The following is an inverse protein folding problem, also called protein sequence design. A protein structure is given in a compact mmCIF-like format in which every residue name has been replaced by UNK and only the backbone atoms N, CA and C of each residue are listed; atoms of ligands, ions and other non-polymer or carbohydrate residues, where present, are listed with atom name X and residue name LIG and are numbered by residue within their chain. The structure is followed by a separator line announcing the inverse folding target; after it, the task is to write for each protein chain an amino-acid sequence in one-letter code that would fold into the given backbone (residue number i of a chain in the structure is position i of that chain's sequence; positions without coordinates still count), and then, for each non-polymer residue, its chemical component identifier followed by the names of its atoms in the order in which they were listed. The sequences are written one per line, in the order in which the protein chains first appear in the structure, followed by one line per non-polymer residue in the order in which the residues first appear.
data_IF_796961702100
#
_entry.id   IF_796961702100
#
_cell.length_a   1.000
_cell.length_b   1.000
_cell.length_c   1.000
_cell.angle_alpha   90.00
_cell.angle_beta   90.00
_cell.angle_gamma   90.00
#
_symmetry.space_group_name_H-M   'P 1'
#
loop_
_entity.id
_entity.type
_entity.pdbx_description
1 polymer ?
#
# COMPACT_ATOMS: atom_id res chain seq x y z
N UNK A 1 0.13 -24.68 -7.23
CA UNK A 1 -0.79 -23.41 -7.10
C UNK A 1 -1.61 -23.05 -5.65
N UNK A 2 -0.95 -21.46 -5.33
CA UNK A 2 -1.41 -21.37 -4.36
C UNK A 2 -2.88 -20.96 -3.76
N UNK A 3 -3.25 -21.48 -2.42
CA UNK A 3 -4.83 -21.28 -2.34
C UNK A 3 -5.06 -19.80 -2.76
N UNK A 4 -4.30 -18.30 -2.57
CA UNK A 4 -4.55 -16.96 -3.23
C UNK A 4 -5.20 -17.47 -4.83
N UNK A 5 -4.04 -17.41 -5.11
CA UNK A 5 -4.00 -17.56 -6.70
C UNK A 5 -5.71 -18.35 -7.06
N UNK A 6 -6.22 -19.16 -6.65
CA UNK A 6 -7.67 -19.85 -6.58
C UNK A 6 -8.53 -19.43 -6.18
N UNK A 7 -8.86 -18.58 -5.01
CA UNK A 7 -9.62 -17.71 -4.19
C UNK A 7 -9.75 -15.96 -5.00
N UNK A 8 -8.75 -15.80 -5.48
CA UNK A 8 -8.68 -14.01 -6.52
C UNK A 8 -9.41 -14.65 -7.85
N UNK A 9 -9.32 -16.24 -8.99
CA UNK A 9 -9.80 -16.20 -9.32
C UNK A 9 -11.46 -16.56 -9.11
N UNK A 10 -11.56 -16.77 -8.03
CA UNK A 10 -13.32 -16.92 -7.98
C UNK A 10 -13.82 -16.06 -7.51
N UNK A 11 -13.04 -14.56 -7.24
CA UNK A 11 -13.53 -13.31 -6.86
C UNK A 11 -13.70 -12.54 -8.16
N UNK A 12 -12.76 -12.86 -9.26
CA UNK A 12 -12.80 -11.95 -10.20
C UNK A 12 -13.74 -12.56 -11.46
N UNK A 13 -14.35 -13.99 -11.17
CA UNK A 13 -16.07 -14.49 -11.90
C UNK A 13 -16.83 -13.78 -11.44
N UNK A 14 -16.88 -13.20 -10.06
CA UNK A 14 -18.30 -12.51 -9.48
C UNK A 14 -18.80 -11.36 -9.53
N UNK A 15 -17.73 -10.53 -10.50
CA UNK A 15 -17.89 -8.81 -10.55
C UNK A 15 -18.05 -8.68 -12.25
N UNK A 16 -17.92 -9.69 -12.47
CA UNK A 16 -19.01 -10.04 -14.37
C UNK A 16 -20.12 -9.67 -14.48
N UNK A 17 -20.98 -8.85 -13.59
CA UNK A 17 -22.62 -9.28 -13.72
C UNK A 17 -22.93 -7.70 -14.48
N UNK A 18 -23.04 -8.09 -15.70
CA UNK A 18 -23.93 -7.27 -16.09
C UNK A 18 -23.88 -5.69 -16.93
N UNK A 19 -22.58 -5.27 -17.39
CA UNK A 19 -22.09 -4.50 -18.31
C UNK A 19 -21.99 -4.85 -19.86
N UNK A 20 -23.04 -4.32 -20.80
CA UNK A 20 -23.10 -4.43 -22.30
C UNK A 20 -22.15 -3.71 -23.12
N UNK A 21 -21.10 -4.84 -22.71
CA UNK A 21 -19.79 -4.52 -23.99
C UNK A 21 -19.46 -5.65 -24.13
N UNK A 22 -19.47 -5.90 -25.89
CA UNK A 22 -19.58 -6.89 -26.39
C UNK A 22 -18.36 -7.75 -25.99
N UNK A 23 -18.11 -9.04 -25.45
CA UNK A 23 -17.14 -10.02 -25.06
C UNK A 23 -15.77 -9.61 -26.38
N UNK A 24 -14.94 -8.81 -25.64
CA UNK A 24 -13.73 -8.96 -26.70
C UNK A 24 -12.89 -10.29 -27.02
N UNK A 25 -13.43 -11.09 -27.09
CA UNK A 25 -13.25 -12.56 -27.57
C UNK A 25 -11.64 -12.99 -27.71
N UNK A 26 -10.79 -12.15 -28.15
CA UNK A 26 -9.54 -12.05 -29.21
C UNK A 26 -8.75 -11.55 -27.63
N UNK A 27 -9.31 -10.71 -26.98
CA UNK A 27 -8.53 -10.53 -25.93
C UNK A 27 -8.36 -11.64 -24.54
N UNK A 28 -9.63 -12.35 -24.67
CA UNK A 28 -9.78 -13.16 -23.71
C UNK A 28 -8.73 -14.74 -23.90
N UNK A 29 -9.05 -14.87 -25.03
CA UNK A 29 -8.75 -16.04 -25.90
C UNK A 29 -7.03 -15.73 -25.39
N UNK A 30 -6.39 -14.38 -26.23
CA UNK A 30 -4.94 -14.57 -25.97
C UNK A 30 -4.23 -14.49 -24.37
N UNK A 31 -5.31 -14.08 -23.49
CA UNK A 31 -4.45 -13.80 -22.14
C UNK A 31 -4.73 -15.07 -22.09
N UNK A 32 -5.91 -16.25 -21.50
CA UNK A 32 -5.88 -17.86 -21.88
C UNK A 32 -4.70 -17.99 -22.10
N UNK A 33 -4.29 -18.32 -23.56
CA UNK A 33 -3.20 -18.50 -24.24
C UNK A 33 -1.72 -18.44 -23.69
N UNK A 34 -2.22 -17.14 -23.11
CA UNK A 34 -0.20 -16.64 -22.39
C UNK A 34 -0.28 -17.08 -21.17
N UNK A 35 -1.29 -17.22 -20.67
CA UNK A 35 -1.44 -17.97 -18.54
C UNK A 35 -1.14 -19.24 -18.60
N UNK A 36 -1.17 -20.25 -19.99
CA UNK A 36 -0.76 -21.21 -20.04
C UNK A 36 0.39 -21.92 -20.70
N UNK A 37 1.17 -20.31 -21.16
CA UNK A 37 2.55 -20.47 -21.02
C UNK A 37 3.47 -20.36 -19.89
N UNK A 38 2.97 -19.47 -18.98
CA UNK A 38 3.60 -18.98 -17.62
C UNK A 38 4.02 -20.15 -16.70
N UNK A 39 4.11 -21.55 -17.10
CA UNK A 39 4.55 -22.53 -16.43
C UNK A 39 5.88 -23.40 -16.98
N UNK A 40 5.55 -23.31 -18.63
CA UNK A 40 6.51 -23.88 -19.34
C UNK A 40 7.61 -22.79 -19.71
N UNK A 41 7.21 -21.64 -20.40
CA UNK A 41 8.14 -20.17 -20.87
C UNK A 41 7.95 -19.12 -20.23
N UNK A 42 8.46 -18.88 -19.33
CA UNK A 42 7.91 -17.72 -18.76
C UNK A 42 8.42 -16.04 -19.68
N UNK A 43 9.58 -16.45 -20.29
CA UNK A 43 9.98 -15.12 -20.88
C UNK A 43 8.98 -15.31 -22.17
N UNK A 44 8.38 -16.57 -22.99
CA UNK A 44 7.05 -16.25 -23.98
C UNK A 44 6.13 -15.60 -23.72
N UNK A 45 5.15 -16.42 -22.15
CA UNK A 45 4.58 -15.80 -21.92
C UNK A 45 4.42 -13.90 -21.23
N UNK A 46 5.56 -13.71 -21.07
CA UNK A 46 5.72 -11.94 -20.88
C UNK A 46 5.40 -11.61 -22.25
N UNK A 47 5.89 -11.97 -23.61
CA UNK A 47 5.82 -11.51 -24.89
C UNK A 47 4.48 -11.68 -25.45
N UNK A 48 3.62 -12.69 -24.90
CA UNK A 48 2.44 -12.60 -24.80
C UNK A 48 1.45 -11.83 -24.39
N UNK A 49 1.77 -11.57 -23.06
CA UNK A 49 1.25 -10.86 -22.45
C UNK A 49 1.58 -9.34 -22.75
N UNK A 50 2.41 -9.16 -23.01
CA UNK A 50 2.97 -7.49 -23.99
C UNK A 50 1.66 -7.76 -25.38
N UNK A 51 1.42 -8.77 -26.16
CA UNK A 51 0.40 -8.16 -27.22
C UNK A 51 -0.49 -8.03 -26.44
N UNK A 52 -0.92 -8.95 -25.53
CA UNK A 52 -2.59 -8.18 -25.31
C UNK A 52 -2.78 -6.77 -25.04
N UNK A 53 -1.59 -6.35 -24.30
CA UNK A 53 -1.71 -5.08 -23.70
C UNK A 53 -1.56 -4.04 -25.07
N UNK A 54 -1.04 -4.37 -26.52
CA UNK A 54 -1.48 -3.84 -27.43
C UNK A 54 -2.30 -3.48 -28.46
N UNK A 55 -2.98 -4.77 -27.94
CA UNK A 55 -4.25 -5.02 -28.70
C UNK A 55 -5.53 -3.91 -28.17
N UNK A 56 -5.16 -3.78 -26.27
CA UNK A 56 -6.36 -3.38 -26.20
C UNK A 56 -5.90 -1.23 -26.53
N UNK A 57 -7.10 -1.04 -27.24
CA UNK A 57 -7.44 -0.12 -27.60
C UNK A 57 -7.68 1.13 -26.62
N UNK A 58 -8.42 0.69 -25.95
CA UNK A 58 -9.06 1.49 -24.92
C UNK A 58 -8.85 0.75 -23.14
N UNK A 59 -8.25 1.54 -22.32
CA UNK A 59 -8.02 0.70 -20.92
C UNK A 59 -9.32 -0.15 -20.23
N UNK A 60 -8.99 -0.85 -20.35
CA UNK A 60 -9.88 -1.93 -19.78
C UNK A 60 -9.53 -2.73 -18.66
N UNK A 61 -10.31 -3.97 -18.26
CA UNK A 61 -10.24 -4.92 -17.42
C UNK A 61 -9.67 -6.12 -17.53
N UNK A 62 -9.16 -6.83 -19.17
CA UNK A 62 -8.60 -7.45 -20.05
C UNK A 62 -6.78 -7.23 -19.53
N UNK A 63 -6.79 -5.47 -19.53
CA UNK A 63 -4.96 -4.57 -19.52
C UNK A 63 -5.06 -4.60 -18.08
N UNK A 64 -5.51 -4.98 -17.28
CA UNK A 64 -5.54 -4.79 -15.93
C UNK A 64 -5.03 -6.12 -15.35
N UNK A 65 -5.84 -7.35 -16.39
CA UNK A 65 -5.24 -9.04 -15.15
C UNK A 65 -3.94 -9.12 -16.08
N UNK A 66 -4.04 -8.76 -17.22
CA UNK A 66 -3.02 -8.70 -17.65
C UNK A 66 -1.48 -8.48 -16.91
N UNK A 67 -1.38 -6.48 -16.67
CA UNK A 67 -0.29 -6.19 -15.92
C UNK A 67 -0.12 -6.93 -14.39
N UNK A 68 -1.20 -7.30 -13.88
CA UNK A 68 -0.88 -8.42 -12.67
C UNK A 68 -0.32 -9.61 -13.01
N UNK A 69 -0.66 -10.13 -13.37
CA UNK A 69 0.32 -11.40 -14.21
C UNK A 69 1.82 -11.24 -14.97
N UNK A 70 1.59 -9.97 -15.35
CA UNK A 70 3.09 -9.73 -15.92
C UNK A 70 4.06 -9.02 -14.80
N UNK A 71 3.56 -8.33 -13.93
CA UNK A 71 4.14 -8.20 -12.33
C UNK A 71 4.14 -9.22 -11.88
N UNK A 72 3.12 -10.24 -11.81
CA UNK A 72 3.77 -11.58 -11.02
C UNK A 72 4.92 -12.15 -11.66
N UNK A 73 5.01 -12.29 -12.59
CA UNK A 73 5.95 -13.22 -13.63
C UNK A 73 7.48 -12.55 -13.80
N UNK A 74 7.26 -10.90 -14.19
CA UNK A 74 8.83 -10.77 -13.52
C UNK A 74 9.74 -10.43 -12.48
N UNK A 75 8.59 -10.52 -11.41
CA UNK A 75 9.02 -10.40 -10.18
C UNK A 75 9.89 -12.09 -10.42
N UNK A 76 8.97 -12.66 -10.50
CA UNK A 76 9.32 -14.29 -10.69
C UNK A 76 11.30 -14.88 -11.39
N UNK A 77 11.20 -13.74 -12.40
CA UNK A 77 12.77 -13.72 -13.20
C UNK A 77 13.68 -12.74 -12.77
N UNK A 78 13.30 -11.81 -11.93
CA UNK A 78 14.06 -11.32 -11.48
C UNK A 78 14.35 -10.21 -12.20
N UNK A 79 13.42 -9.49 -12.75
CA UNK A 79 13.91 -8.62 -13.51
C UNK A 79 13.02 -7.56 -12.82
N UNK A 80 13.33 -6.68 -12.06
CA UNK A 80 13.15 -5.39 -10.99
C UNK A 80 12.66 -4.36 -12.17
N UNK A 81 13.76 -3.60 -12.72
CA UNK A 81 13.74 -2.31 -13.38
C UNK A 81 12.13 -2.72 -14.35
N UNK A 82 11.95 -3.68 -15.23
CA UNK A 82 11.09 -3.30 -16.49
C UNK A 82 9.73 -3.57 -15.26
N UNK A 83 10.03 -4.51 -13.73
CA UNK A 83 9.15 -4.53 -12.87
C UNK A 83 8.24 -3.46 -12.58
N UNK A 84 9.25 -1.97 -12.44
CA UNK A 84 8.56 -0.71 -11.84
C UNK A 84 7.95 -0.21 -12.96
N UNK A 85 7.93 -0.60 -14.37
CA UNK A 85 8.07 0.30 -15.49
C UNK A 85 6.23 -0.38 -15.67
N UNK A 86 6.19 -1.80 -15.90
CA UNK A 86 4.61 -2.29 -15.87
C UNK A 86 4.14 -1.74 -14.99
N UNK A 87 4.47 -2.36 -13.06
CA UNK A 87 3.71 -1.39 -12.32
C UNK A 87 3.35 -0.10 -12.64
N UNK A 88 4.41 1.18 -12.90
CA UNK A 88 3.75 2.13 -13.22
C UNK A 88 2.37 2.12 -14.03
N UNK A 89 2.43 1.63 -14.97
CA UNK A 89 1.44 1.06 -16.07
C UNK A 89 0.19 0.92 -15.92
N UNK A 90 0.17 -0.38 -14.77
CA UNK A 90 -1.27 -0.74 -13.85
C UNK A 90 -1.54 0.50 -12.85
N UNK A 91 -0.68 1.03 -12.22
CA UNK A 91 -1.38 2.33 -11.36
C UNK A 91 -2.29 3.48 -11.80
N UNK A 92 -1.60 3.61 -13.75
CA UNK A 92 -2.83 4.17 -14.42
C UNK A 92 -3.90 3.99 -14.99
N UNK A 93 -4.08 2.64 -14.96
CA UNK A 93 -5.69 1.84 -15.10
C UNK A 93 -6.41 1.76 -13.39
N UNK A 94 -5.93 2.53 -12.87
CA UNK A 94 -6.83 2.30 -11.21
C UNK A 94 -7.49 3.66 -11.31
N UNK A 95 -7.22 4.80 -12.10
CA UNK A 95 -7.38 5.86 -12.32
C UNK A 95 -9.35 5.83 -13.56
N UNK A 96 -9.18 5.12 -13.82
CA UNK A 96 -10.15 4.99 -15.33
C UNK A 96 -10.98 3.65 -15.74
N UNK A 97 -9.96 2.59 -15.28
CA UNK A 97 -10.53 1.22 -15.53
C UNK A 97 -11.57 0.46 -14.88
N UNK A 98 -11.00 0.83 -13.75
CA UNK A 98 -11.31 -0.37 -12.60
C UNK A 98 -12.35 0.59 -11.09
N UNK A 99 -12.63 -0.42 -10.49
CA UNK A 99 -13.12 0.38 -9.30
C UNK A 99 -12.39 0.01 -7.92
N UNK A 100 -12.34 1.23 -7.59
CA UNK A 100 -11.73 1.69 -5.70
C UNK A 100 -11.26 0.36 -5.08
N UNK A 101 -12.09 -0.25 -4.88
CA UNK A 101 -12.27 -1.44 -4.28
C UNK A 101 -11.25 -2.48 -4.73
N UNK A 102 -11.73 -2.60 -6.06
CA UNK A 102 -10.70 -3.90 -6.79
C UNK A 102 -9.62 -3.19 -6.57
N UNK A 103 -8.62 -1.98 -7.20
CA UNK A 103 -7.71 -1.37 -7.41
C UNK A 103 -6.88 -1.81 -6.00
N UNK A 104 -8.02 -1.35 -4.87
CA UNK A 104 -7.13 -1.38 -3.09
C UNK A 104 -6.42 -2.91 -3.00
N UNK A 105 -7.26 -3.79 -3.65
CA UNK A 105 -6.75 -4.99 -2.72
C UNK A 105 -5.79 -5.72 -3.77
N UNK A 106 -6.02 -5.20 -4.97
CA UNK A 106 -4.67 -5.28 -5.98
C UNK A 106 -3.82 -4.65 -5.83
N UNK A 107 -3.26 -3.50 -5.35
CA UNK A 107 -2.38 -2.70 -4.77
C UNK A 107 -2.19 -3.41 -3.61
N UNK A 108 -2.62 -3.58 -2.37
CA UNK A 108 -2.37 -4.55 -1.31
C UNK A 108 -1.45 -5.73 -1.47
N UNK A 109 -2.45 -6.69 -2.42
CA UNK A 109 -1.62 -8.03 -3.22
C UNK A 109 0.11 -7.82 -3.34
N UNK A 110 0.13 -7.21 -4.83
CA UNK A 110 1.12 -6.85 -5.13
C UNK A 110 2.04 -5.85 -4.17
N UNK A 111 2.14 -5.24 -3.11
CA UNK A 111 2.92 -4.63 -1.98
C UNK A 111 3.18 -5.76 -1.08
N UNK A 112 2.21 -6.61 -0.94
CA UNK A 112 2.46 -7.68 -0.02
C UNK A 112 3.20 -8.82 -0.20
N UNK A 113 3.38 -9.43 -2.05
CA UNK A 113 4.23 -9.90 -2.40
C UNK A 113 5.72 -9.32 -2.61
N UNK A 114 6.02 -8.06 -2.70
CA UNK A 114 7.20 -7.20 -3.03
C UNK A 114 7.42 -7.12 -1.66
N UNK A 115 7.00 -7.14 -0.72
CA UNK A 115 7.94 -6.73 0.67
C UNK A 115 7.90 -8.32 1.03
N UNK A 116 7.86 -9.48 0.74
CA UNK A 116 7.96 -11.13 0.84
C UNK A 116 9.82 -11.32 0.14
N UNK A 117 9.83 -10.29 -0.88
CA UNK A 117 11.04 -10.22 -1.86
C UNK A 117 12.06 -9.71 -0.52
N UNK A 118 12.16 -8.94 0.49
CA UNK A 118 13.26 -8.28 1.36
C UNK A 118 13.99 -7.62 0.33
N UNK A 119 13.73 -6.82 -0.60
CA UNK A 119 14.49 -5.89 -1.33
C UNK A 119 13.99 -4.48 -1.16
N UNK A 120 14.84 -4.15 -0.23
CA UNK A 120 14.64 -2.96 0.64
C UNK A 120 14.37 -1.68 -0.69
N UNK A 121 15.14 -1.22 -1.21
CA UNK A 121 15.14 -0.24 -2.57
C UNK A 121 14.07 -0.27 -3.36
N UNK A 122 13.64 -1.46 -3.73
CA UNK A 122 12.96 -1.85 -4.65
C UNK A 122 11.46 -1.38 -3.86
N UNK A 123 11.12 -1.72 -3.04
CA UNK A 123 9.89 -1.78 -2.04
C UNK A 123 9.88 -0.37 -1.80
N UNK A 124 10.89 0.98 -1.86
CA UNK A 124 11.06 2.11 -1.22
C UNK A 124 10.42 2.73 -3.43
N UNK A 125 10.90 2.56 -4.17
CA UNK A 125 10.29 2.49 -5.01
C UNK A 125 8.85 2.24 -5.25
N UNK A 126 8.50 0.90 -4.72
CA UNK A 126 7.44 0.59 -5.55
C UNK A 126 6.15 1.54 -4.11
N UNK A 127 6.38 1.68 -3.00
CA UNK A 127 5.86 2.74 -2.38
C UNK A 127 5.58 4.10 -2.97
N UNK A 128 6.75 4.70 -3.21
CA UNK A 128 6.51 5.82 -3.63
C UNK A 128 5.68 6.09 -4.83
N UNK A 129 6.28 5.40 -5.72
CA UNK A 129 5.46 5.26 -6.91
C UNK A 129 3.70 5.05 -6.84
N UNK A 130 3.49 4.17 -5.78
CA UNK A 130 2.31 4.15 -5.80
C UNK A 130 1.25 5.19 -4.45
N UNK A 131 2.20 5.76 -3.95
CA UNK A 131 2.14 7.26 -3.21
C UNK A 131 1.37 8.60 -3.77
N UNK A 132 2.19 8.74 -5.41
CA UNK A 132 2.10 9.80 -5.72
C UNK A 132 0.70 9.70 -6.84
N UNK A 133 0.34 7.99 -7.18
CA UNK A 133 -1.28 8.01 -7.74
C UNK A 133 -1.92 8.27 -6.80
N UNK A 134 -1.64 7.45 -5.81
CA UNK A 134 -2.98 7.32 -4.86
C UNK A 134 -3.26 8.98 -4.40
N UNK A 135 -2.54 9.71 -4.12
CA UNK A 135 -2.57 11.39 -3.80
C UNK A 135 -3.23 12.10 -5.05
N UNK A 136 -3.29 11.95 -6.12
CA UNK A 136 -3.80 12.28 -7.53
C UNK A 136 -5.13 11.08 -7.93
N UNK A 137 -5.63 10.35 -6.76
CA UNK A 137 -6.72 9.56 -7.09
C UNK A 137 -7.37 9.56 -5.78
N UNK A 138 -7.12 10.61 -4.84
CA UNK A 138 -7.87 11.28 -3.78
C UNK A 138 -8.29 9.60 -2.74
N UNK A 139 -7.37 9.14 -2.84
CA UNK A 139 -7.82 8.14 -1.84
C UNK A 139 -7.01 8.13 -0.70
N UNK A 140 -7.22 8.98 0.34
CA UNK A 140 -7.23 9.09 1.77
C UNK A 140 -6.80 8.18 2.59
N UNK A 141 -7.83 7.09 2.36
CA UNK A 141 -7.56 5.99 3.46
C UNK A 141 -6.51 4.85 3.32
N UNK A 142 -6.30 4.89 1.68
CA UNK A 142 -5.36 3.77 0.85
C UNK A 142 -3.77 4.45 1.21
N UNK A 143 -3.91 5.95 0.88
CA UNK A 143 -2.82 6.46 0.98
C UNK A 143 -2.16 6.80 2.40
N UNK A 144 -2.80 7.26 2.84
CA UNK A 144 -2.60 7.15 4.78
C UNK A 144 -2.09 5.97 5.14
N UNK A 145 -2.78 4.41 5.13
CA UNK A 145 -2.21 3.48 5.14
C UNK A 145 -1.05 2.97 4.63
N UNK A 146 -0.86 3.12 3.48
CA UNK A 146 0.75 3.02 2.57
C UNK A 146 1.57 3.81 2.78
N UNK A 147 1.34 5.40 3.62
CA UNK A 147 2.33 5.99 4.08
C UNK A 147 2.79 5.37 5.66
N UNK A 148 1.79 4.97 6.54
CA UNK A 148 2.88 4.72 7.39
C UNK A 148 3.63 2.97 7.48
N UNK A 149 3.03 2.31 6.11
CA UNK A 149 4.01 0.78 5.80
C UNK A 149 5.37 1.67 5.60
N UNK A 150 5.37 2.69 4.70
CA UNK A 150 6.69 3.08 4.19
C UNK A 150 7.36 4.05 5.46
N UNK A 151 7.12 4.32 6.27
CA UNK A 151 7.23 5.17 7.64
C UNK A 151 8.07 4.32 8.56
N UNK A 152 7.07 3.10 8.45
CA UNK A 152 7.83 1.64 9.52
C UNK A 152 9.13 1.49 8.48
N UNK A 153 9.49 1.29 7.28
CA UNK A 153 10.64 1.15 6.58
C UNK A 153 11.15 1.87 6.61
N UNK A 154 11.36 3.08 6.55
CA UNK A 154 11.94 4.20 6.90
C UNK A 154 13.02 4.06 8.30
N UNK A 155 11.58 4.07 9.68
CA UNK A 155 12.04 3.70 10.99
C UNK A 155 12.85 2.50 10.85
N UNK A 156 12.80 1.06 10.69
CA UNK A 156 13.62 0.02 10.23
C UNK A 156 15.30 0.25 9.58
N UNK A 157 15.31 1.02 8.17
CA UNK A 157 16.71 1.18 8.16
C UNK A 157 17.05 2.49 8.93
N UNK A 158 16.65 3.05 9.71
CA UNK A 158 17.27 4.39 10.58
C UNK A 158 17.30 5.69 9.73
N UNK A 159 16.77 5.65 8.80
CA UNK A 159 16.72 6.95 8.03
C UNK A 159 15.44 8.47 8.56
N UNK A 160 15.77 8.20 9.75
CA UNK A 160 15.34 9.29 10.60
C UNK A 160 14.51 10.69 9.91
N UNK A 161 15.28 11.65 8.53
CA UNK A 161 15.28 12.61 7.99
C UNK A 161 14.17 12.36 7.18
N UNK A 162 13.75 11.12 6.28
CA UNK A 162 12.94 10.74 5.37
C UNK A 162 11.41 10.31 6.15
N UNK A 163 12.05 9.88 7.08
CA UNK A 163 10.65 9.51 8.01
C UNK A 163 10.40 11.05 8.28
N UNK A 164 10.95 11.85 8.85
CA UNK A 164 9.87 13.23 9.48
C UNK A 164 9.50 13.66 8.42
N UNK A 165 10.01 13.86 7.25
CA UNK A 165 9.00 14.66 6.18
C UNK A 165 8.18 14.29 5.97
N UNK A 166 7.98 12.51 6.17
CA UNK A 166 6.57 11.62 5.65
C UNK A 166 5.85 11.91 6.88
N UNK A 167 5.81 12.00 7.75
CA UNK A 167 5.03 12.01 9.49
C UNK A 167 4.31 13.95 9.50
N UNK A 168 5.47 14.61 8.71
CA UNK A 168 5.03 16.05 9.21
C UNK A 168 3.99 15.80 7.66
N UNK A 169 3.98 15.11 6.55
CA UNK A 169 2.94 15.32 5.85
C UNK A 169 1.51 14.33 5.53
N UNK A 170 1.71 13.69 6.70
CA UNK A 170 0.46 12.70 6.95
C UNK A 170 -0.28 13.62 8.12
N UNK A 171 0.58 14.32 9.22
CA UNK A 171 -0.11 14.94 10.09
C UNK A 171 -0.73 16.17 9.02
N UNK A 172 -0.08 16.77 8.32
CA UNK A 172 -1.01 17.91 7.55
C UNK A 172 -2.25 17.71 6.69
N UNK A 173 -2.03 16.44 6.32
CA UNK A 173 -2.83 15.73 5.88
C UNK A 173 -4.49 15.08 6.91
N UNK A 174 -4.14 15.44 8.40
CA UNK A 174 -5.19 15.11 9.07
C UNK A 174 -6.23 16.21 9.88
N UNK A 175 -5.08 17.16 9.64
CA UNK A 175 -5.05 18.64 9.84
C UNK A 175 -6.56 19.24 8.56
N UNK A 176 -6.17 18.76 7.90
CA UNK A 176 -6.94 19.65 6.72
C UNK A 176 -8.19 19.32 6.28
N UNK A 177 -8.43 18.47 6.58
CA UNK A 177 -10.15 17.45 6.15
C UNK A 177 -11.33 17.78 7.24
N UNK A 178 -12.36 18.09 7.06
CA UNK A 178 -13.15 18.94 7.89
C UNK A 178 -13.97 18.21 9.08
N UNK A 179 -15.06 18.66 9.90
CA UNK A 179 -15.29 18.31 11.56
C UNK A 179 -15.90 17.13 11.27
N UNK A 180 -16.09 16.21 10.17
CA UNK A 180 -16.88 14.86 10.35
C UNK A 180 -16.53 13.68 10.21
N UNK A 181 -14.74 13.56 10.67
CA UNK A 181 -14.70 12.67 10.53
C UNK A 181 -13.35 12.20 12.10
N UNK A 182 -13.68 13.28 13.10
CA UNK A 182 -12.81 13.07 14.52
C UNK A 182 -12.45 11.52 14.42
N UNK A 183 -13.54 10.96 14.81
CA UNK A 183 -13.27 9.66 15.63
C UNK A 183 -11.93 9.05 14.65
N UNK A 184 -12.04 8.79 13.61
CA UNK A 184 -11.16 8.61 12.93
C UNK A 184 -9.76 9.23 12.87
N UNK A 185 -9.86 10.42 12.59
CA UNK A 185 -8.27 11.58 12.95
C UNK A 185 -7.73 10.88 14.13
N UNK A 186 -8.68 10.88 15.14
CA UNK A 186 -7.98 10.55 16.44
C UNK A 186 -7.04 8.64 16.43
N UNK A 187 -7.78 7.91 15.88
CA UNK A 187 -6.74 6.88 15.74
C UNK A 187 -5.04 7.38 14.83
N UNK A 188 -5.72 7.49 13.61
CA UNK A 188 -4.61 8.02 12.65
C UNK A 188 -3.72 8.75 13.05
N UNK A 189 -3.75 9.85 14.45
CA UNK A 189 -3.07 10.98 14.84
C UNK A 189 -2.62 10.09 15.93
N UNK A 190 -2.61 8.72 16.42
CA UNK A 190 -2.05 7.88 17.57
C UNK A 190 -1.24 7.40 17.02
N UNK A 191 -1.43 6.90 15.68
CA UNK A 191 -0.38 6.16 15.03
C UNK A 191 1.11 6.67 15.00
N UNK A 192 0.66 7.96 13.99
CA UNK A 192 1.45 9.01 13.61
C UNK A 192 2.26 9.28 15.13
N UNK A 193 1.43 9.54 16.16
CA UNK A 193 2.09 10.31 17.73
C UNK A 193 3.37 8.74 17.99
N UNK A 194 2.86 7.69 18.20
CA UNK A 194 3.08 6.32 18.09
C UNK A 194 4.70 5.85 17.52
N UNK A 195 4.74 6.53 16.28
CA UNK A 195 6.17 6.22 15.43
C UNK A 195 6.73 7.54 16.03
N UNK A 196 6.56 8.61 15.68
CA UNK A 196 7.12 9.70 16.49
C UNK A 196 7.97 9.28 17.55
N UNK A 197 7.17 8.70 18.33
CA UNK A 197 7.90 8.68 19.66
C UNK A 197 8.68 7.18 19.98
N UNK A 198 8.48 6.69 18.99
CA UNK A 198 9.73 5.17 18.83
C UNK A 198 10.68 6.21 18.27
N UNK A 199 10.77 6.76 16.71
CA UNK A 199 12.21 7.22 16.40
C UNK A 199 12.77 8.88 17.41
N UNK A 200 11.86 8.98 18.37
CA UNK A 200 12.99 10.00 19.00
C UNK A 200 13.40 8.95 20.34
N UNK A 201 13.34 7.85 20.56
CA UNK A 201 13.45 7.26 21.37
C UNK A 201 14.42 6.37 20.91
N UNK A 202 14.75 6.40 19.83
CA UNK A 202 15.91 5.59 19.15
C UNK A 202 17.15 6.75 18.61
N UNK A 203 16.54 8.05 18.77
CA UNK A 203 17.64 9.26 18.70
C UNK A 203 17.99 9.78 19.98
N UNK A 204 17.36 8.98 21.21
CA UNK A 204 17.93 9.56 22.68
C UNK A 204 17.37 10.85 22.77
N UNK A 205 16.80 11.51 21.86
CA UNK A 205 16.91 13.08 22.50
C UNK A 205 15.58 13.10 23.29
N UNK A 206 15.73 12.92 24.77
CA UNK A 206 15.12 13.04 25.52
C UNK A 206 14.77 14.55 26.24
N UNK A 207 14.81 15.22 25.63
CA UNK A 207 14.15 16.95 25.55
C UNK A 207 13.18 17.01 24.97
N UNK A 208 12.90 16.57 23.60
CA UNK A 208 11.72 16.54 23.48
C UNK A 208 10.60 15.64 23.01
N UNK A 209 10.92 14.25 23.75
CA UNK A 209 10.12 13.58 24.03
C UNK A 209 9.21 14.32 25.55
N UNK A 210 9.60 15.03 26.28
CA UNK A 210 9.20 14.64 27.45
C UNK A 210 7.63 15.94 27.67
N UNK A 211 7.91 17.02 26.94
CA UNK A 211 6.77 18.18 26.82
C UNK A 211 6.04 18.02 25.75
N UNK A 212 5.81 17.43 24.72
CA UNK A 212 4.95 17.60 23.41
C UNK A 212 3.82 16.79 23.27
N UNK A 213 4.90 15.62 23.67
CA UNK A 213 4.32 13.77 22.93
C UNK A 213 3.61 13.24 23.85
N UNK A 214 4.09 12.77 25.20
CA UNK A 214 3.30 11.70 26.46
C UNK A 214 2.20 12.95 26.71
N UNK A 215 2.21 14.21 26.40
CA UNK A 215 1.14 14.94 27.04
C UNK A 215 -0.13 15.27 26.48
N UNK A 216 0.16 15.27 24.51
CA UNK A 216 -0.98 15.06 24.32
C UNK A 216 -1.16 13.47 23.51
N UNK A 217 -0.01 12.92 23.04
CA UNK A 217 -1.04 11.63 23.76
C UNK A 217 -1.93 11.04 24.53
N UNK A 218 -1.61 11.34 25.51
CA UNK A 218 -2.24 11.56 26.67
C UNK A 218 -3.59 11.95 26.72
N UNK A 219 -4.12 13.43 26.47
CA UNK A 219 -5.11 14.23 26.18
C UNK A 219 -5.95 13.51 24.96
N UNK A 220 -5.32 12.89 23.83
CA UNK A 220 -6.25 12.24 22.78
C UNK A 220 -6.39 10.84 23.79
N UNK A 221 -6.00 10.15 24.03
CA UNK A 221 -6.61 9.01 24.49
C UNK A 221 -7.57 9.23 26.25
N UNK A 222 -7.40 10.20 26.54
CA UNK A 222 -8.25 10.52 27.50
C UNK A 222 -9.66 10.77 27.06
N UNK A 223 -9.90 11.47 25.81
CA UNK A 223 -10.69 12.38 25.11
C UNK A 223 -11.18 11.25 24.05
N UNK A 224 -10.53 9.88 24.04
CA UNK A 224 -11.10 8.73 23.73
C UNK A 224 -11.88 7.43 24.03
N UNK A 225 -11.21 7.13 25.39
CA UNK A 225 -11.02 6.44 26.23
C UNK A 225 -12.03 6.45 27.39
N UNK A 226 -11.95 7.51 28.04
CA UNK A 226 -11.95 8.44 29.54
C UNK A 226 -11.04 7.97 30.62
N UNK A 227 -11.39 8.19 31.37
CA UNK A 227 -10.38 8.17 32.49
C UNK A 227 -10.31 6.80 33.31
N UNK A 228 -11.16 6.04 32.61
CA UNK A 228 -11.20 4.00 33.49
C UNK A 228 -11.24 3.30 32.29
N UNK A 229 -10.35 3.42 31.26
CA UNK A 229 -10.57 2.41 31.10
C UNK A 229 -8.21 2.21 29.94
N UNK A 230 -7.67 2.33 31.25
CA UNK A 230 -6.19 1.95 30.49
C UNK A 230 -5.21 0.84 31.15
N UNK A 231 -4.99 -0.11 30.77
CA UNK A 231 -3.63 -0.80 30.48
C UNK A 231 -2.43 -0.49 30.05
N UNK A 232 -2.60 1.02 30.39
CA UNK A 232 -0.81 1.96 29.99
C UNK A 232 -0.31 2.55 30.81
N UNK A 233 -0.91 1.76 32.67
CA UNK A 233 0.50 1.75 33.45
C UNK A 233 1.49 0.93 33.49
N UNK A 234 1.34 -0.47 32.37
CA UNK A 234 2.55 -1.34 32.27
C UNK A 234 3.45 -0.53 31.47
N UNK A 235 3.08 0.12 30.38
CA UNK A 235 3.91 1.19 29.06
C UNK A 235 4.30 2.16 29.97
N UNK A 236 3.53 2.82 30.76
CA UNK A 236 4.20 3.84 31.48
C UNK A 236 5.19 3.63 32.40
N UNK A 237 4.52 2.50 33.77
CA UNK A 237 5.93 2.09 34.49
C UNK A 237 7.42 1.49 33.41
N UNK A 238 7.53 0.81 32.06
CA UNK A 238 8.51 0.48 31.75
C UNK A 238 9.17 1.40 31.31
N UNK A 239 8.53 2.93 30.58
CA UNK A 239 8.91 4.17 30.34
C UNK A 239 9.61 5.02 31.57
N UNK A 240 9.15 4.74 32.82
CA UNK A 240 10.09 5.16 33.89
C UNK A 240 10.88 4.42 34.35
N UNK A 241 11.11 3.20 34.22
CA UNK A 241 12.50 2.30 34.60
C UNK A 241 13.33 2.39 33.53
N UNK A 242 13.17 2.88 32.51
CA UNK A 242 14.28 3.46 31.58
C UNK A 242 15.16 4.83 32.01
N UNK A 243 14.25 5.60 33.05
CA UNK A 243 15.09 6.78 33.46
C UNK A 243 15.58 7.13 34.70
N UNK A 244 16.25 5.51 35.35
CA UNK A 244 16.84 5.11 36.54
C UNK A 244 18.65 4.54 36.12
#
# INVERSE_FOLDING_TARGET
MDLDDYMEEEYDFQYSDDSCSEPDVDLENQYYNSKALKVAHPFEALESFKKVLELEKEKGEWGFRTLKQIVKLTCNLGMYDEMVDYYKQLLTYIKSAVTRNYSEKSINNILDHISSMKNMDLLELFYESTLDVLKSARNDRLWFKTNIKLAKLYFDRRDFRSLTKILDELRHSCQSNGTADELRKGTQLLEIYALEIQMYTEQKDNKKLKVNFVLRSFTLLFRRFGPNCFPARRCACKLVTLTE
#
